data_IF_615041114638
#
_entry.id   IF_615041114638
#
_cell.length_a   1.000
_cell.length_b   1.000
_cell.length_c   1.000
_cell.angle_alpha   90.00
_cell.angle_beta   90.00
_cell.angle_gamma   90.00
#
_symmetry.space_group_name_H-M   'P 1'
#
loop_
_entity.id
_entity.type
_entity.pdbx_description
1 polymer ?
#
# COMPACT_ATOMS: atom_id res chain seq x y z
N UNK A 1 10.39 -33.09 -42.74
CA UNK A 1 10.85 -33.00 -41.36
C UNK A 1 11.15 -34.39 -40.94
N UNK A 2 11.62 -35.58 -40.97
CA UNK A 2 11.24 -36.67 -40.55
C UNK A 2 10.67 -37.08 -39.01
N UNK A 3 9.93 -37.34 -38.67
CA UNK A 3 9.21 -37.62 -37.75
C UNK A 3 9.39 -38.97 -36.37
N UNK A 4 11.19 -38.95 -35.84
CA UNK A 4 10.96 -39.95 -35.21
C UNK A 4 10.28 -39.99 -34.02
N UNK A 5 9.64 -41.13 -34.23
CA UNK A 5 9.37 -41.80 -32.49
C UNK A 5 10.18 -41.74 -31.34
N UNK A 6 9.20 -40.81 -30.39
CA UNK A 6 10.31 -41.08 -29.17
C UNK A 6 10.67 -42.12 -28.27
N UNK A 7 10.72 -42.89 -28.67
CA UNK A 7 11.20 -44.14 -28.20
C UNK A 7 12.91 -44.41 -28.95
N UNK A 8 13.19 -44.08 -29.34
CA UNK A 8 14.27 -43.80 -30.52
C UNK A 8 15.62 -42.51 -30.55
N UNK A 9 15.13 -41.81 -29.53
CA UNK A 9 15.79 -40.58 -29.61
C UNK A 9 17.18 -41.24 -28.43
N UNK A 10 18.47 -40.77 -28.70
CA UNK A 10 19.56 -40.91 -28.00
C UNK A 10 20.12 -39.46 -27.67
N UNK A 11 20.96 -39.85 -26.64
CA UNK A 11 21.58 -38.53 -26.08
C UNK A 11 21.80 -37.50 -26.97
N UNK A 12 22.69 -38.27 -28.16
CA UNK A 12 23.41 -37.38 -28.64
C UNK A 12 22.52 -36.48 -29.35
N UNK A 13 20.86 -36.78 -29.59
CA UNK A 13 19.92 -35.73 -30.44
C UNK A 13 19.00 -34.83 -29.45
N UNK A 14 19.84 -35.03 -28.12
CA UNK A 14 19.25 -33.93 -27.16
C UNK A 14 19.83 -32.81 -26.64
N UNK A 15 21.28 -32.60 -26.88
CA UNK A 15 22.34 -31.90 -26.91
C UNK A 15 22.75 -31.19 -27.94
N UNK A 16 22.92 -30.26 -28.73
CA UNK A 16 23.05 -29.33 -29.14
C UNK A 16 24.70 -29.10 -29.33
N UNK A 17 25.82 -29.87 -29.96
CA UNK A 17 26.97 -29.72 -29.57
C UNK A 17 27.72 -28.15 -29.25
N UNK A 18 28.04 -27.65 -28.02
CA UNK A 18 28.32 -26.84 -27.50
C UNK A 18 28.95 -26.06 -28.64
N UNK A 19 28.95 -24.93 -29.45
CA UNK A 19 29.65 -23.92 -29.87
C UNK A 19 30.83 -23.92 -29.66
N UNK A 20 31.31 -24.96 -29.91
CA UNK A 20 33.59 -24.83 -29.47
C UNK A 20 34.30 -26.20 -30.30
N UNK A 21 33.95 -26.87 -30.58
CA UNK A 21 34.75 -28.09 -31.54
C UNK A 21 34.34 -28.46 -32.76
N UNK A 22 34.60 -28.03 -33.84
CA UNK A 22 34.76 -28.17 -35.35
C UNK A 22 36.37 -28.48 -35.52
N UNK A 23 36.50 -29.45 -35.98
CA UNK A 23 37.72 -30.09 -37.11
C UNK A 23 38.18 -28.72 -37.75
N UNK A 24 39.42 -28.36 -37.97
CA UNK A 24 40.02 -28.02 -39.08
C UNK A 24 39.88 -27.98 -40.34
N UNK A 25 39.60 -26.39 -40.83
CA UNK A 25 39.10 -26.52 -42.66
C UNK A 25 39.30 -24.97 -42.32
N UNK A 26 40.68 -24.52 -42.78
CA UNK A 26 40.88 -23.48 -43.56
C UNK A 26 40.02 -22.42 -44.17
N UNK A 27 40.26 -20.89 -43.46
CA UNK A 27 40.38 -19.66 -44.40
C UNK A 27 39.65 -18.23 -44.04
N UNK A 28 40.56 -17.39 -43.64
CA UNK A 28 40.09 -15.98 -43.84
C UNK A 28 39.16 -15.63 -43.13
N UNK A 29 39.72 -14.33 -42.60
CA UNK A 29 39.22 -13.12 -42.50
C UNK A 29 38.43 -12.03 -41.23
N UNK A 30 39.03 -11.13 -40.86
CA UNK A 30 38.88 -10.08 -39.68
C UNK A 30 37.22 -9.77 -40.07
N UNK A 31 36.23 -9.55 -38.75
CA UNK A 31 35.73 -7.81 -38.58
C UNK A 31 34.90 -7.71 -37.23
N UNK A 32 35.02 -7.00 -36.37
CA UNK A 32 34.02 -6.48 -35.77
C UNK A 32 32.55 -5.92 -35.72
N UNK A 33 31.92 -6.32 -34.96
CA UNK A 33 30.76 -5.94 -34.94
C UNK A 33 29.60 -5.66 -33.89
N UNK A 34 30.08 -5.00 -32.77
CA UNK A 34 28.99 -4.84 -31.53
C UNK A 34 27.18 -4.94 -32.23
N UNK A 35 26.72 -5.49 -31.23
CA UNK A 35 25.02 -5.57 -31.40
C UNK A 35 24.80 -6.03 -29.74
N UNK A 36 23.88 -4.52 -29.33
CA UNK A 36 23.11 -4.37 -27.52
C UNK A 36 22.17 -5.38 -28.44
N UNK A 37 21.42 -6.84 -27.15
CA UNK A 37 20.20 -6.86 -27.29
C UNK A 37 19.33 -6.38 -26.56
N UNK A 38 18.40 -5.77 -26.51
CA UNK A 38 17.67 -4.78 -25.85
C UNK A 38 15.93 -6.73 -25.69
N UNK A 39 15.92 -6.10 -24.37
CA UNK A 39 15.27 -7.10 -23.81
C UNK A 39 13.57 -7.05 -23.25
N UNK A 40 12.70 -7.11 -24.17
CA UNK A 40 11.53 -6.85 -23.72
C UNK A 40 11.13 -7.89 -22.49
N UNK A 41 9.96 -6.77 -22.20
CA UNK A 41 9.35 -7.40 -21.11
C UNK A 41 7.95 -8.09 -21.23
N UNK A 42 7.79 -9.35 -20.48
CA UNK A 42 6.57 -10.21 -21.10
C UNK A 42 5.46 -9.36 -20.07
N UNK A 43 3.94 -9.50 -20.79
CA UNK A 43 2.92 -9.21 -20.38
C UNK A 43 2.59 -9.92 -19.21
N UNK A 44 1.93 -9.54 -18.10
CA UNK A 44 1.29 -10.75 -16.96
C UNK A 44 0.34 -9.88 -16.67
N UNK A 45 -1.05 -10.54 -16.96
CA UNK A 45 -2.07 -10.41 -16.86
C UNK A 45 -2.49 -10.38 -15.15
N UNK A 46 -3.12 -9.60 -14.41
CA UNK A 46 -3.45 -9.43 -13.53
C UNK A 46 -4.92 -10.02 -12.97
N UNK A 47 -5.13 -11.52 -12.60
CA UNK A 47 -6.81 -11.76 -11.85
C UNK A 47 -7.05 -11.56 -10.91
N UNK A 48 -8.42 -10.45 -10.45
CA UNK A 48 -8.51 -10.11 -9.29
C UNK A 48 -9.22 -11.27 -8.33
N UNK A 49 -9.12 -11.09 -7.13
CA UNK A 49 -9.72 -11.65 -6.32
C UNK A 49 -10.51 -10.45 -5.37
N UNK A 50 -11.79 -10.13 -5.02
CA UNK A 50 -12.80 -9.98 -4.45
C UNK A 50 -12.90 -11.41 -3.33
N UNK A 51 -12.85 -10.87 -2.10
CA UNK A 51 -13.39 -11.45 -0.89
C UNK A 51 -13.95 -10.50 0.15
N UNK A 52 -15.41 -10.57 0.30
CA UNK A 52 -15.79 -9.77 1.29
C UNK A 52 -15.69 -10.02 2.76
N UNK A 53 -15.86 -9.31 3.27
CA UNK A 53 -15.92 -8.92 4.82
C UNK A 53 -16.89 -9.03 5.41
N UNK A 54 -17.53 -9.77 6.32
CA UNK A 54 -19.06 -10.10 7.09
C UNK A 54 -19.26 -11.20 8.14
N UNK A 55 -19.71 -11.16 9.27
CA UNK A 55 -19.65 -10.99 10.46
C UNK A 55 -18.86 -11.32 11.87
N UNK A 56 -18.62 -10.68 12.49
CA UNK A 56 -19.66 -10.46 14.11
C UNK A 56 -20.21 -10.91 14.80
N UNK A 57 -20.26 -11.41 15.92
CA UNK A 57 -19.92 -10.36 17.52
C UNK A 57 -18.97 -11.26 18.13
N UNK A 58 -18.70 -10.10 19.67
CA UNK A 58 -18.81 -9.87 20.83
C UNK A 58 -18.90 -11.02 22.13
N UNK A 59 -18.11 -10.69 22.66
CA UNK A 59 -18.27 -10.07 24.53
C UNK A 59 -17.32 -9.49 25.20
N UNK A 60 -17.57 -8.78 25.76
CA UNK A 60 -16.28 -7.87 26.48
C UNK A 60 -16.07 -8.05 27.97
N UNK A 61 -15.17 -8.43 28.38
CA UNK A 61 -14.96 -7.39 29.81
C UNK A 61 -13.71 -7.47 30.58
N UNK A 62 -13.28 -6.31 31.10
CA UNK A 62 -12.10 -6.51 31.58
C UNK A 62 -11.68 -6.79 33.05
N UNK A 63 -10.72 -6.56 33.70
CA UNK A 63 -9.94 -6.19 34.57
C UNK A 63 -8.60 -6.97 34.99
N UNK A 64 -7.57 -6.44 35.65
CA UNK A 64 -6.35 -7.01 34.98
C UNK A 64 -5.68 -7.01 36.73
N UNK A 65 -4.87 -7.65 36.86
CA UNK A 65 -3.51 -7.63 37.92
C UNK A 65 -2.72 -8.81 37.49
N UNK A 66 -1.02 -8.24 37.78
CA UNK A 66 -0.20 -8.31 38.03
C UNK A 66 0.72 -9.32 38.63
N UNK A 67 1.53 -10.19 38.46
CA UNK A 67 2.61 -10.73 39.04
C UNK A 67 2.38 -11.60 40.56
N UNK A 68 3.20 -13.10 39.87
CA UNK A 68 3.77 -13.72 40.92
C UNK A 68 4.40 -15.06 40.22
N UNK A 69 5.39 -15.13 40.36
CA UNK A 69 6.13 -16.47 39.30
C UNK A 69 6.37 -16.99 40.95
N UNK A 70 6.00 -19.04 40.98
CA UNK A 70 5.84 -19.74 41.82
C UNK A 70 6.08 -21.11 41.08
N UNK A 71 7.68 -21.35 41.13
CA UNK A 71 8.24 -22.51 41.28
C UNK A 71 6.96 -23.45 41.55
N UNK A 72 6.85 -24.77 40.40
CA UNK A 72 6.00 -25.69 40.72
C UNK A 72 6.82 -26.83 40.65
N UNK A 73 7.11 -27.27 42.35
CA UNK A 73 7.60 -28.52 42.33
C UNK A 73 6.56 -29.43 41.94
N UNK A 74 7.16 -30.72 41.10
CA UNK A 74 6.96 -31.97 40.71
C UNK A 74 5.84 -33.14 41.83
N UNK A 75 4.72 -33.02 42.07
CA UNK A 75 3.94 -34.01 42.90
C UNK A 75 3.41 -34.80 42.08
N UNK A 76 4.13 -35.73 42.31
CA UNK A 76 3.35 -37.46 41.79
C UNK A 76 1.70 -37.08 42.15
N UNK A 77 0.64 -36.96 41.46
CA UNK A 77 -0.78 -37.36 41.57
C UNK A 77 -0.54 -38.81 41.07
N UNK A 78 -0.67 -40.11 41.92
CA UNK A 78 -1.21 -41.55 41.79
C UNK A 78 -2.93 -41.22 41.38
N UNK A 79 -3.50 -41.44 40.34
CA UNK A 79 -4.61 -41.18 40.72
C UNK A 79 -5.32 -42.71 40.62
N UNK A 80 -5.30 -43.20 41.85
CA UNK A 80 -6.30 -44.69 42.04
C UNK A 80 -7.87 -44.17 41.57
N UNK A 81 -8.40 -44.13 40.27
CA UNK A 81 -9.24 -44.10 39.83
C UNK A 81 -10.34 -45.53 40.32
N UNK A 82 -10.59 -45.07 41.53
CA UNK A 82 -11.91 -46.16 41.91
C UNK A 82 -13.29 -45.77 41.31
N UNK A 83 -13.82 -46.80 40.02
CA UNK A 83 -14.40 -46.81 39.67
C UNK A 83 -15.84 -47.30 40.46
N UNK A 84 -16.28 -46.07 40.97
CA UNK A 84 -17.34 -46.45 41.16
C UNK A 84 -19.00 -46.73 40.27
N UNK A 85 -19.47 -47.91 41.04
CA UNK A 85 -20.81 -48.39 40.22
C UNK A 85 -21.76 -47.60 40.21
N UNK A 86 -22.07 -46.63 39.05
CA UNK A 86 -23.39 -45.97 38.74
C UNK A 86 -23.63 -46.74 37.44
N UNK A 87 -24.95 -47.43 37.97
CA UNK A 87 -26.12 -48.17 37.47
C UNK A 87 -26.54 -48.08 35.87
N UNK A 88 -26.13 -48.99 34.78
CA UNK A 88 -27.24 -49.06 32.98
C UNK A 88 -27.43 -50.31 32.98
N UNK A 89 -28.63 -50.57 33.05
CA UNK A 89 -29.35 -51.88 33.45
C UNK A 89 -28.95 -52.29 32.10
N UNK A 90 -28.06 -53.26 31.86
CA UNK A 90 -28.45 -54.54 30.63
C UNK A 90 -28.30 -56.46 31.14
N UNK A 91 -28.87 -56.90 31.25
CA UNK A 91 -29.38 -58.31 31.31
C UNK A 91 -28.18 -59.17 30.88
N UNK A 92 -27.51 -60.00 31.37
CA UNK A 92 -26.78 -60.63 31.18
C UNK A 92 -25.69 -61.30 32.14
N UNK A 93 -25.85 -62.57 32.73
CA UNK A 93 -25.40 -63.09 33.93
C UNK A 93 -23.27 -63.35 34.00
N UNK A 94 -22.93 -62.53 34.75
CA UNK A 94 -21.74 -62.74 35.17
C UNK A 94 -21.22 -63.97 35.98
N UNK A 95 -20.47 -65.17 36.03
CA UNK A 95 -20.24 -65.86 36.88
C UNK A 95 -19.10 -65.29 37.85
N UNK A 96 -18.55 -66.00 38.72
CA UNK A 96 -17.40 -65.28 39.60
C UNK A 96 -16.45 -65.97 39.35
N UNK A 97 -15.70 -65.02 39.14
CA UNK A 97 -14.31 -64.85 38.53
C UNK A 97 -12.68 -64.14 38.99
N UNK A 98 -12.01 -64.82 40.00
CA UNK A 98 -10.60 -64.46 40.69
C UNK A 98 -10.54 -63.18 40.07
N UNK A 99 -10.18 -62.36 42.07
CA UNK A 99 -9.60 -60.95 41.82
C UNK A 99 -7.98 -61.09 41.86
N UNK A 100 -8.33 -61.11 40.45
CA UNK A 100 -6.74 -60.79 39.71
C UNK A 100 -5.84 -59.95 40.84
N UNK A 101 -4.59 -60.47 40.92
CA UNK A 101 -3.42 -59.53 41.87
C UNK A 101 -3.14 -58.05 41.28
N UNK A 102 -2.92 -57.22 41.83
CA UNK A 102 -2.34 -55.98 41.50
C UNK A 102 -1.06 -55.77 40.05
N UNK A 103 -0.05 -57.16 40.47
CA UNK A 103 0.75 -57.22 39.60
C UNK A 103 0.45 -57.82 38.44
N UNK A 104 -0.41 -59.13 38.46
CA UNK A 104 -1.03 -59.76 37.16
C UNK A 104 -1.89 -58.35 36.62
N UNK A 105 -3.13 -57.78 37.24
CA UNK A 105 -3.90 -56.84 36.35
C UNK A 105 -2.52 -55.74 35.63
N UNK A 106 -1.75 -55.50 36.13
CA UNK A 106 -0.53 -54.60 35.34
C UNK A 106 0.16 -55.61 34.58
N UNK A 107 0.55 -56.36 34.72
CA UNK A 107 0.84 -57.76 33.50
C UNK A 107 0.16 -57.68 32.24
N UNK A 108 -1.31 -57.61 31.99
CA UNK A 108 -2.47 -58.15 31.13
C UNK A 108 -2.42 -56.33 30.71
N UNK A 109 -2.74 -55.32 31.41
CA UNK A 109 -2.46 -53.64 30.89
C UNK A 109 -1.54 -53.66 30.23
N UNK A 110 0.40 -54.03 30.25
CA UNK A 110 1.17 -54.22 29.77
C UNK A 110 1.04 -55.03 28.71
N UNK A 111 0.69 -56.67 28.51
CA UNK A 111 0.70 -57.63 27.56
C UNK A 111 -0.60 -56.56 26.40
N UNK A 112 -1.67 -56.02 26.89
CA UNK A 112 -2.91 -55.60 26.23
C UNK A 112 -2.28 -54.42 25.21
N UNK A 113 -0.93 -53.42 25.92
CA UNK A 113 -0.30 -51.81 25.22
C UNK A 113 0.30 -53.08 24.54
N UNK A 114 1.25 -53.97 24.68
CA UNK A 114 2.18 -54.96 23.47
C UNK A 114 1.32 -55.06 22.02
N UNK A 115 0.25 -55.78 22.32
CA UNK A 115 -0.80 -56.13 21.71
C UNK A 115 -1.53 -55.17 20.72
N UNK A 116 -1.51 -54.03 21.05
CA UNK A 116 -2.09 -52.80 20.42
C UNK A 116 -1.06 -52.57 19.85
N UNK A 117 0.51 -51.90 20.14
CA UNK A 117 1.61 -51.73 19.44
C UNK A 117 2.15 -52.92 18.32
N UNK A 118 2.15 -54.16 18.88
CA UNK A 118 1.90 -55.43 17.59
C UNK A 118 1.09 -54.78 16.67
N UNK A 119 -0.30 -54.94 16.56
CA UNK A 119 -1.01 -54.61 16.05
C UNK A 119 -0.86 -53.21 14.93
N UNK A 120 -0.70 -52.24 15.84
CA UNK A 120 -0.69 -50.47 15.02
C UNK A 120 0.97 -51.32 13.88
N UNK A 121 1.86 -51.99 14.33
CA UNK A 121 2.83 -52.05 13.49
C UNK A 121 2.92 -52.90 12.30
N UNK A 122 1.15 -53.77 12.19
CA UNK A 122 0.92 -54.70 11.62
C UNK A 122 -0.17 -53.84 10.58
N UNK A 123 -0.66 -52.81 10.77
CA UNK A 123 -1.65 -52.20 10.22
C UNK A 123 -0.64 -51.05 9.33
N UNK A 124 -1.26 -50.47 8.05
CA UNK A 124 -0.93 -49.70 6.69
C UNK A 124 -0.33 -48.45 7.69
N UNK A 125 0.64 -48.13 7.67
CA UNK A 125 0.89 -46.33 8.00
C UNK A 125 0.06 -45.11 7.57
N UNK A 126 -0.42 -44.41 8.65
CA UNK A 126 -1.55 -43.65 7.99
C UNK A 126 -0.81 -42.49 7.57
N UNK A 127 -1.62 -41.81 6.68
CA UNK A 127 -1.33 -41.42 4.91
C UNK A 127 -0.35 -39.75 5.49
N UNK A 128 0.45 -39.50 6.28
CA UNK A 128 0.84 -38.42 7.05
C UNK A 128 2.08 -39.21 7.19
N UNK A 129 2.27 -40.27 7.11
CA UNK A 129 3.79 -41.01 7.68
C UNK A 129 4.22 -41.44 6.21
N UNK A 130 3.23 -41.84 5.19
CA UNK A 130 4.04 -41.71 3.63
C UNK A 130 4.62 -40.91 3.36
N UNK A 131 5.73 -41.16 2.26
CA UNK A 131 6.19 -40.14 1.34
C UNK A 131 5.57 -40.08 0.13
N UNK A 132 5.17 -38.81 -0.65
CA UNK A 132 4.77 -38.44 -2.23
C UNK A 132 2.97 -39.27 -1.92
N UNK A 133 2.55 -38.59 -1.21
CA UNK A 133 1.14 -39.39 -1.18
C UNK A 133 0.56 -38.38 -1.84
N UNK A 134 -0.10 -38.97 -3.09
CA UNK A 134 -1.05 -38.59 -3.81
C UNK A 134 -2.39 -38.09 -3.77
N UNK A 135 -3.21 -36.66 -3.57
CA UNK A 135 -4.43 -36.46 -3.51
C UNK A 135 -5.73 -37.44 -3.33
N UNK A 136 -5.49 -38.88 -4.35
CA UNK A 136 -6.70 -39.83 -4.16
C UNK A 136 -5.95 -40.87 -3.16
N UNK A 137 -5.00 -40.78 -2.45
CA UNK A 137 -4.68 -41.79 -1.01
C UNK A 137 -4.81 -41.12 -0.08
N UNK A 138 -5.39 -40.29 0.45
CA UNK A 138 -5.67 -39.18 1.32
C UNK A 138 -7.32 -38.71 1.18
N UNK A 139 -7.83 -39.35 2.65
CA UNK A 139 -9.21 -38.45 2.88
C UNK A 139 -9.06 -36.87 2.25
N UNK A 140 -10.66 -36.80 1.48
CA UNK A 140 -10.74 -35.46 1.04
C UNK A 140 -10.94 -34.68 2.28
N UNK A 141 -10.42 -33.21 1.89
CA UNK A 141 -10.45 -32.31 2.93
C UNK A 141 -8.91 -32.74 3.97
N UNK A 142 -8.65 -33.64 4.45
CA UNK A 142 -7.74 -33.92 5.63
C UNK A 142 -6.75 -33.04 5.78
N UNK A 143 -6.11 -32.49 4.42
CA UNK A 143 -5.10 -30.94 4.65
C UNK A 143 -5.33 -29.84 4.97
N UNK A 144 -6.73 -29.63 5.42
CA UNK A 144 -6.93 -28.56 6.18
C UNK A 144 -7.00 -28.66 7.43
N UNK A 145 -6.96 -29.54 7.94
CA UNK A 145 -6.96 -30.14 9.66
C UNK A 145 -5.05 -29.94 10.09
N UNK A 146 -4.11 -29.77 8.95
CA UNK A 146 -3.02 -30.50 9.21
C UNK A 146 -2.13 -29.20 9.15
N UNK A 147 -1.23 -28.67 9.76
CA UNK A 147 -0.30 -27.67 10.12
C UNK A 147 1.08 -28.34 9.49
N UNK A 148 1.03 -28.28 7.74
CA UNK A 148 2.31 -28.36 6.91
C UNK A 148 3.08 -26.79 6.90
N UNK A 149 4.47 -26.95 7.21
CA UNK A 149 5.19 -26.23 6.61
C UNK A 149 5.68 -26.17 5.26
N UNK A 150 5.67 -25.14 4.85
CA UNK A 150 6.05 -25.18 2.97
C UNK A 150 6.69 -23.66 2.89
N UNK A 151 7.42 -23.80 1.65
CA UNK A 151 8.33 -22.95 1.83
C UNK A 151 6.86 -21.74 0.49
N UNK A 152 6.88 -20.55 0.64
CA UNK A 152 6.05 -19.60 -0.37
C UNK A 152 7.14 -19.66 -1.19
N UNK A 153 7.20 -18.94 -2.80
CA UNK A 153 7.84 -18.50 -3.18
C UNK A 153 7.74 -16.93 -3.28
N UNK A 154 8.48 -16.62 -2.47
CA UNK A 154 8.79 -15.14 -2.13
C UNK A 154 9.94 -14.66 -2.58
N UNK A 155 10.67 -14.79 -3.83
CA UNK A 155 11.81 -13.81 -3.64
C UNK A 155 12.05 -12.67 -3.32
N UNK A 156 13.38 -13.22 -2.22
CA UNK A 156 14.31 -12.09 -1.66
C UNK A 156 15.12 -11.19 -2.31
N UNK A 157 14.70 -10.71 -3.33
CA UNK A 157 15.21 -9.87 -4.84
C UNK A 157 15.70 -8.53 -3.85
N UNK A 158 16.79 -8.27 -3.89
CA UNK A 158 17.68 -6.78 -3.36
C UNK A 158 16.94 -5.79 -4.07
N UNK A 159 16.26 -5.03 -3.26
CA UNK A 159 15.27 -3.89 -4.03
C UNK A 159 16.48 -2.39 -3.84
N UNK A 160 15.87 -1.78 -4.56
CA UNK A 160 16.95 -0.70 -5.15
C UNK A 160 16.88 -0.08 -4.42
N UNK A 161 17.52 0.74 -3.22
CA UNK A 161 17.57 1.80 -2.57
C UNK A 161 17.07 3.24 -3.23
N UNK A 162 16.00 4.23 -3.07
CA UNK A 162 15.62 5.14 -3.45
C UNK A 162 16.32 6.08 -2.38
N UNK A 163 17.37 6.89 -3.23
CA UNK A 163 18.02 8.03 -2.40
C UNK A 163 16.95 9.02 -1.58
N UNK A 164 16.70 8.87 -0.23
CA UNK A 164 16.07 10.43 0.66
C UNK A 164 15.67 11.22 -0.16
N UNK A 165 14.69 11.55 -0.79
CA UNK A 165 14.15 13.20 -1.03
C UNK A 165 14.44 13.73 -0.05
N UNK A 166 15.28 14.49 0.00
CA UNK A 166 15.51 16.10 0.89
C UNK A 166 14.18 16.49 0.75
N UNK A 167 13.05 16.30 1.21
CA UNK A 167 12.33 17.50 0.99
C UNK A 167 12.57 18.90 1.77
N UNK A 168 12.72 19.70 0.81
CA UNK A 168 13.44 20.94 0.74
C UNK A 168 12.90 21.93 1.27
N UNK A 169 11.60 21.70 1.66
CA UNK A 169 10.31 22.46 2.34
C UNK A 169 9.78 21.23 3.22
N UNK A 170 10.21 20.62 4.46
CA UNK A 170 9.20 20.03 5.35
C UNK A 170 8.53 20.91 6.12
N UNK A 171 7.19 21.50 5.85
CA UNK A 171 6.14 22.14 5.77
C UNK A 171 5.95 22.78 7.31
N UNK A 172 6.39 23.54 8.19
CA UNK A 172 5.53 23.82 9.46
C UNK A 172 6.19 22.87 10.56
N UNK A 173 7.77 23.54 11.34
CA UNK A 173 7.91 22.82 12.91
C UNK A 173 6.71 22.90 13.68
N UNK A 174 6.48 21.90 14.12
CA UNK A 174 5.16 22.09 15.23
C UNK A 174 5.75 23.21 16.00
N UNK A 175 4.19 24.23 16.15
CA UNK A 175 4.96 25.17 17.27
C UNK A 175 4.38 25.02 18.23
N UNK A 176 5.70 24.95 19.35
CA UNK A 176 5.30 24.72 20.75
C UNK A 176 4.67 25.88 21.21
N UNK A 177 3.72 26.19 21.92
CA UNK A 177 3.23 27.14 22.47
C UNK A 177 4.04 27.45 24.01
N UNK A 178 5.11 28.83 23.76
CA UNK A 178 5.76 28.74 24.81
C UNK A 178 4.77 29.35 26.02
N UNK A 179 4.88 28.57 27.19
CA UNK A 179 3.81 28.80 28.07
C UNK A 179 4.51 30.58 29.33
N UNK A 180 5.79 30.81 28.74
CA UNK A 180 6.47 31.97 29.61
C UNK A 180 5.85 33.05 29.23
N UNK A 181 5.49 34.38 30.28
CA UNK A 181 4.69 35.50 30.30
C UNK A 181 5.17 36.41 28.72
N UNK A 182 4.67 37.10 28.15
CA UNK A 182 5.22 37.95 26.65
C UNK A 182 5.26 39.02 27.52
N UNK A 183 7.09 39.40 26.95
CA UNK A 183 7.87 40.30 27.75
C UNK A 183 7.80 41.40 26.21
N UNK A 184 6.83 41.19 25.24
CA UNK A 184 6.33 42.27 24.33
C UNK A 184 4.79 42.54 25.12
N UNK A 185 5.09 43.97 24.42
CA UNK A 185 3.64 44.74 24.78
C UNK A 185 2.45 43.99 23.65
N UNK A 186 1.37 44.44 23.75
CA UNK A 186 -0.01 43.90 22.90
C UNK A 186 0.43 44.31 21.72
N UNK A 187 0.61 46.05 21.85
CA UNK A 187 0.20 46.87 20.64
C UNK A 187 2.11 46.87 19.77
N UNK A 188 3.42 46.23 20.62
CA UNK A 188 4.26 45.85 19.74
C UNK A 188 4.30 44.63 19.16
N UNK A 189 3.42 43.18 19.38
CA UNK A 189 3.11 42.11 19.05
C UNK A 189 2.58 42.89 17.37
N UNK A 190 1.40 43.54 17.74
CA UNK A 190 0.63 44.26 16.09
C UNK A 190 1.60 44.50 15.44
N UNK A 191 2.41 45.35 15.97
CA UNK A 191 3.56 46.37 14.71
C UNK A 191 4.05 45.14 14.05
N UNK A 192 5.07 44.11 14.99
CA UNK A 192 5.88 43.35 14.58
C UNK A 192 5.21 42.31 13.61
N UNK A 193 3.39 42.12 13.64
CA UNK A 193 2.69 41.43 12.81
C UNK A 193 2.72 42.32 11.56
N UNK A 194 2.53 43.34 11.45
CA UNK A 194 2.11 44.13 10.27
C UNK A 194 3.60 44.33 9.17
N UNK A 195 4.21 44.50 10.00
CA UNK A 195 6.06 44.27 9.57
C UNK A 195 5.93 43.37 9.26
N UNK A 196 5.41 42.05 9.21
CA UNK A 196 5.81 40.74 8.76
C UNK A 196 5.40 40.47 7.80
N UNK A 197 3.81 40.87 8.00
CA UNK A 197 2.96 40.79 6.35
C UNK A 197 2.90 41.66 5.36
N UNK A 198 3.69 42.97 5.63
CA UNK A 198 3.84 43.79 4.75
C UNK A 198 5.18 43.46 3.99
N UNK A 199 5.93 43.06 4.80
CA UNK A 199 7.67 41.96 4.40
C UNK A 199 7.58 40.86 3.59
N UNK A 200 6.54 40.61 3.46
CA UNK A 200 6.15 38.97 2.35
C UNK A 200 7.58 38.06 3.25
N UNK A 201 8.54 38.55 4.04
CA UNK A 201 9.29 37.30 4.38
C UNK A 201 9.22 35.92 4.30
N UNK A 202 8.72 35.14 3.87
CA UNK A 202 8.61 33.75 4.39
C UNK A 202 10.12 34.01 5.63
N UNK A 203 9.06 33.66 6.80
CA UNK A 203 10.07 32.98 7.85
C UNK A 203 10.46 31.86 7.92
N UNK A 204 11.13 31.72 7.19
CA UNK A 204 12.51 30.27 6.95
C UNK A 204 13.90 31.30 8.40
N UNK A 205 13.08 31.45 9.39
CA UNK A 205 14.15 31.84 10.11
C UNK A 205 14.65 30.65 10.58
N UNK A 206 16.16 30.46 9.77
CA UNK A 206 17.39 29.18 9.78
C UNK A 206 17.90 29.94 11.58
N UNK A 207 17.95 29.12 12.30
CA UNK A 207 17.85 29.14 13.71
C UNK A 207 19.86 29.95 13.60
N UNK A 208 19.95 31.05 14.43
CA UNK A 208 21.31 31.69 14.45
C UNK A 208 22.52 30.80 14.31
N UNK A 209 22.13 29.54 15.30
CA UNK A 209 23.24 28.85 15.74
C UNK A 209 23.32 27.26 14.49
N UNK A 210 22.60 27.16 13.86
CA UNK A 210 22.76 26.60 12.51
C UNK A 210 23.76 26.99 11.70
N UNK A 211 23.46 28.83 11.34
CA UNK A 211 24.22 29.04 10.24
C UNK A 211 25.82 29.41 11.16
N UNK A 212 26.02 29.46 12.23
CA UNK A 212 27.59 29.72 13.53
C UNK A 212 27.95 28.12 13.13
N UNK A 213 27.39 27.34 13.72
CA UNK A 213 28.05 25.77 13.43
C UNK A 213 27.94 25.15 11.77
N UNK A 214 27.47 25.98 11.15
CA UNK A 214 28.29 25.73 9.64
C UNK A 214 29.45 26.35 9.69
N UNK A 215 29.72 27.79 9.73
CA UNK A 215 30.85 28.56 9.69
C UNK A 215 31.99 27.54 10.50
N UNK A 216 31.73 27.12 11.55
CA UNK A 216 32.73 26.32 12.66
C UNK A 216 33.12 25.30 11.61
N UNK A 217 31.83 24.05 11.00
CA UNK A 217 32.15 22.93 10.41
C UNK A 217 33.12 22.90 8.95
N UNK A 218 32.91 24.03 8.47
CA UNK A 218 33.45 24.26 7.15
C UNK A 218 35.10 24.86 7.58
N UNK A 219 35.04 25.86 8.82
CA UNK A 219 36.57 26.01 9.07
C UNK A 219 37.37 24.82 9.66
N UNK A 220 36.62 23.83 10.49
CA UNK A 220 37.08 22.62 11.05
C UNK A 220 37.54 21.77 9.86
N UNK A 221 36.86 21.76 8.80
CA UNK A 221 37.03 20.36 7.49
C UNK A 221 38.08 20.77 6.93
N UNK A 222 37.60 22.43 6.76
CA UNK A 222 39.12 22.86 5.75
C UNK A 222 40.90 22.62 6.73
N UNK A 223 40.81 22.98 7.97
CA UNK A 223 42.15 22.40 8.33
C UNK A 223 42.34 21.24 8.70
N UNK A 224 41.46 20.24 8.65
CA UNK A 224 41.13 18.68 8.86
C UNK A 224 41.72 18.35 7.42
N UNK A 225 41.33 18.52 6.58
CA UNK A 225 41.50 18.53 5.14
C UNK A 225 43.15 19.01 4.53
N UNK A 226 43.47 19.97 4.81
CA UNK A 226 44.49 20.50 4.80
C UNK A 226 45.93 19.36 5.94
N UNK A 227 45.47 19.14 7.44
CA UNK A 227 46.37 18.37 7.86
C UNK A 227 46.17 16.83 7.16
N UNK A 228 45.19 16.31 6.59
CA UNK A 228 45.15 15.14 5.71
C UNK A 228 45.99 15.05 4.23
N UNK A 229 46.40 16.29 4.02
CA UNK A 229 47.04 16.33 2.66
C UNK A 229 46.14 16.29 1.66
N UNK A 230 45.01 16.85 2.15
CA UNK A 230 43.82 16.53 1.24
C UNK A 230 43.05 15.09 0.87
N UNK A 231 43.81 13.92 1.52
CA UNK A 231 43.45 12.96 0.86
C UNK A 231 42.37 11.91 1.49
N UNK A 232 41.13 12.96 1.69
CA UNK A 232 40.21 12.70 2.23
C UNK A 232 39.21 12.21 1.27
N UNK A 233 37.55 11.95 1.90
CA UNK A 233 36.28 11.35 1.50
C UNK A 233 35.67 12.34 1.15
N UNK A 234 35.51 12.71 -0.43
CA UNK A 234 34.95 14.15 -0.82
C UNK A 234 33.62 14.29 -0.31
N UNK A 235 33.03 15.42 -0.13
CA UNK A 235 31.60 15.73 0.30
C UNK A 235 30.65 15.28 -0.13
N UNK A 236 29.22 14.78 0.16
CA UNK A 236 28.40 14.14 -0.65
C UNK A 236 27.97 15.28 -1.36
N UNK A 237 27.55 14.64 -2.68
CA UNK A 237 26.51 15.44 -3.61
C UNK A 237 25.13 16.23 -3.03
N UNK A 238 25.23 17.29 -2.53
CA UNK A 238 23.93 17.85 -2.59
C UNK A 238 23.02 18.45 -3.52
N UNK A 239 22.09 18.89 -4.01
CA UNK A 239 21.49 19.33 -4.46
C UNK A 239 21.72 20.68 -4.69
N UNK A 240 22.38 21.74 -5.18
CA UNK A 240 22.74 22.80 -5.29
C UNK A 240 21.89 23.88 -6.78
N UNK A 241 20.23 24.35 -5.84
CA UNK A 241 19.92 25.22 -7.18
C UNK A 241 20.46 26.84 -7.54
N UNK A 242 21.20 26.88 -8.96
CA UNK A 242 21.68 27.77 -9.54
C UNK A 242 20.72 28.36 -10.28
N UNK A 243 20.49 29.63 -9.90
CA UNK A 243 19.89 31.06 -10.94
C UNK A 243 21.01 31.37 -11.77
N UNK A 244 20.89 30.81 -12.74
CA UNK A 244 21.93 31.78 -14.14
C UNK A 244 20.98 32.64 -14.93
N UNK A 245 21.32 34.06 -14.93
CA UNK A 245 20.62 35.07 -15.70
C UNK A 245 20.87 34.70 -17.02
N UNK A 246 20.20 35.98 -17.94
CA UNK A 246 20.92 35.97 -19.49
C UNK A 246 21.77 37.24 -19.80
N UNK A 247 22.91 36.89 -19.62
CA UNK A 247 24.15 37.66 -19.59
C UNK A 247 24.82 37.63 -20.34
N UNK A 248 25.55 38.03 -21.57
CA UNK A 248 26.64 37.95 -22.76
C UNK A 248 27.70 37.41 -21.58
N UNK A 249 28.55 36.14 -22.45
CA UNK A 249 29.04 35.40 -21.83
C UNK A 249 30.52 35.93 -21.53
N UNK A 250 30.52 37.11 -21.79
CA UNK A 250 32.03 38.48 -21.90
C UNK A 250 31.72 38.89 -20.48
N UNK A 251 30.49 38.99 -20.32
CA UNK A 251 30.36 39.49 -19.05
C UNK A 251 30.74 38.96 -17.88
N UNK A 252 30.48 37.81 -17.89
CA UNK A 252 31.49 36.95 -16.57
C UNK A 252 32.86 36.28 -16.96
N UNK A 253 33.80 37.05 -17.73
CA UNK A 253 34.64 36.71 -18.39
C UNK A 253 35.97 37.88 -17.77
N UNK A 254 36.91 37.46 -17.36
CA UNK A 254 37.62 38.75 -16.65
C UNK A 254 37.89 39.78 -17.88
N UNK A 255 38.37 40.85 -17.14
CA UNK A 255 38.76 41.88 -18.14
C UNK A 255 40.21 41.90 -18.61
N UNK A 256 40.14 41.00 -19.93
CA UNK A 256 41.21 41.25 -20.85
C UNK A 256 40.74 41.60 -22.33
N UNK A 257 42.11 42.18 -22.74
CA UNK A 257 41.72 42.57 -24.36
C UNK A 257 41.47 41.63 -25.64
N UNK A 258 41.34 40.35 -25.16
CA UNK A 258 41.43 39.16 -26.47
C UNK A 258 39.88 37.94 -25.95
N UNK A 259 39.02 38.80 -26.41
CA UNK A 259 37.84 37.79 -25.68
C UNK A 259 36.96 37.78 -27.48
N UNK A 260 36.94 36.86 -27.48
CA UNK A 260 35.93 36.24 -29.07
C UNK A 260 34.56 35.68 -28.80
N UNK A 261 34.04 35.80 -27.50
CA UNK A 261 32.69 35.13 -27.56
C UNK A 261 31.26 35.60 -27.51
N UNK A 262 30.93 35.79 -28.41
CA UNK A 262 29.63 36.88 -28.89
C UNK A 262 27.93 35.96 -28.19
N UNK A 263 28.72 35.35 -27.59
CA UNK A 263 27.84 33.71 -27.14
C UNK A 263 26.81 34.67 -25.49
N UNK A 264 25.73 34.18 -25.17
CA UNK A 264 25.01 34.53 -24.18
C UNK A 264 25.02 33.16 -23.11
N UNK A 265 24.76 33.15 -21.80
CA UNK A 265 24.80 32.57 -20.76
C UNK A 265 24.08 31.39 -20.78
N UNK A 266 22.59 31.54 -21.17
CA UNK A 266 21.36 31.53 -21.63
C UNK A 266 21.51 30.72 -22.77
N UNK A 267 20.88 29.50 -22.96
CA UNK A 267 20.43 28.17 -24.17
C UNK A 267 19.45 28.85 -24.76
N UNK A 268 19.41 28.79 -25.98
CA UNK A 268 18.22 29.05 -26.76
C UNK A 268 16.80 28.30 -26.56
N UNK A 269 17.19 27.31 -25.91
CA UNK A 269 15.96 26.08 -25.54
C UNK A 269 15.32 26.55 -23.99
N UNK A 270 16.40 27.21 -22.93
CA UNK A 270 15.65 27.80 -22.24
C UNK A 270 15.22 28.91 -22.09
N UNK A 271 15.71 30.08 -23.02
CA UNK A 271 15.02 31.15 -23.30
C UNK A 271 13.88 30.90 -24.05
N UNK A 272 13.46 29.63 -24.93
CA UNK A 272 12.44 29.29 -25.45
C UNK A 272 12.28 28.04 -25.82
N UNK A 273 11.25 27.46 -24.55
CA UNK A 273 11.17 25.90 -25.00
C UNK A 273 10.72 25.38 -26.27
N UNK A 274 11.29 24.39 -26.79
CA UNK A 274 10.72 24.04 -28.07
C UNK A 274 9.41 23.04 -27.50
N UNK A 275 8.70 23.21 -27.93
CA UNK A 275 7.12 22.76 -28.22
C UNK A 275 8.04 20.89 -28.37
N UNK A 276 7.59 20.40 -27.37
CA UNK A 276 8.16 18.39 -26.96
C UNK A 276 6.88 17.39 -28.04
N UNK A 277 6.32 18.35 -28.99
CA UNK A 277 5.53 17.80 -29.76
C UNK A 277 5.82 18.37 -31.71
N UNK A 278 6.72 18.81 -31.84
CA UNK A 278 7.14 19.74 -33.13
C UNK A 278 6.45 20.73 -32.87
N UNK A 279 6.25 21.24 -35.05
CA UNK A 279 5.17 22.23 -35.00
C UNK A 279 3.83 21.98 -34.24
N UNK A 280 3.43 23.12 -33.76
CA UNK A 280 1.89 23.09 -33.57
C UNK A 280 1.06 22.58 -34.55
N UNK A 281 0.61 21.62 -35.34
CA UNK A 281 -0.34 21.22 -35.81
C UNK A 281 -1.92 21.53 -35.21
N UNK A 282 -2.91 22.15 -36.30
CA UNK A 282 -4.12 22.32 -35.58
C UNK A 282 -4.66 21.54 -35.95
N UNK A 283 -6.13 21.04 -35.01
CA UNK A 283 -7.11 19.66 -35.27
C UNK A 283 -7.40 19.41 -36.15
N UNK A 284 -7.46 20.99 -36.84
CA UNK A 284 -8.76 20.40 -38.87
C UNK A 284 -7.28 20.13 -39.97
N UNK A 285 -5.70 20.53 -39.42
CA UNK A 285 -4.81 20.34 -40.15
C UNK A 285 -4.11 18.79 -40.10
N UNK A 286 -4.60 17.88 -38.97
CA UNK A 286 -4.12 16.53 -38.86
C UNK A 286 -4.92 15.45 -39.40
N UNK A 287 -3.97 14.52 -39.78
CA UNK A 287 -4.60 13.32 -40.64
C UNK A 287 -5.39 12.57 -39.65
N UNK A 288 -6.32 11.42 -40.32
CA UNK A 288 -6.53 10.35 -39.14
C UNK A 288 -5.56 9.60 -38.56
N UNK A 289 -4.66 9.42 -39.20
CA UNK A 289 -3.31 8.57 -38.80
C UNK A 289 -2.57 9.37 -37.38
N UNK A 290 -2.27 10.97 -37.69
CA UNK A 290 -2.03 11.28 -36.43
C UNK A 290 -2.90 11.52 -34.99
N UNK A 291 -4.02 11.62 -35.80
CA UNK A 291 -5.26 11.42 -34.36
C UNK A 291 -5.19 10.04 -33.26
N UNK A 292 -4.71 9.21 -34.33
CA UNK A 292 -4.73 7.74 -34.18
C UNK A 292 -3.72 7.83 -33.28
N UNK A 293 -2.38 8.03 -33.72
CA UNK A 293 -1.04 8.13 -33.05
C UNK A 293 -0.83 8.92 -32.20
N UNK A 294 -1.29 10.61 -31.57
CA UNK A 294 -1.72 10.92 -30.50
C UNK A 294 -2.48 10.14 -29.73
N UNK A 295 -3.64 9.64 -29.93
CA UNK A 295 -4.30 9.44 -28.83
C UNK A 295 -3.83 8.02 -28.30
N UNK A 296 -2.98 6.57 -29.44
CA UNK A 296 -2.06 5.79 -28.58
C UNK A 296 -1.04 6.21 -27.54
N UNK A 297 -0.60 8.00 -27.66
CA UNK A 297 0.69 8.70 -26.87
C UNK A 297 0.12 8.76 -25.94
N UNK A 298 -1.08 9.60 -25.70
CA UNK A 298 -2.21 9.85 -24.47
C UNK A 298 -2.10 8.49 -23.79
N UNK A 299 -2.33 7.43 -24.28
CA UNK A 299 -2.70 6.28 -23.21
C UNK A 299 -1.68 5.98 -22.92
N UNK A 300 -0.44 5.43 -23.83
CA UNK A 300 0.33 4.55 -23.04
C UNK A 300 1.05 6.41 -21.82
N UNK A 301 1.16 7.57 -22.11
CA UNK A 301 1.48 8.65 -20.61
C UNK A 301 0.47 8.53 -19.85
N UNK A 302 -1.14 8.52 -20.19
CA UNK A 302 -1.97 8.29 -18.88
C UNK A 302 -1.33 6.58 -18.12
N UNK A 303 -1.61 5.47 -19.03
CA UNK A 303 -1.31 4.57 -18.21
C UNK A 303 0.06 4.58 -17.37
N UNK A 304 1.15 5.01 -18.20
CA UNK A 304 2.62 5.45 -17.19
C UNK A 304 2.07 6.27 -15.88
N UNK A 305 1.34 7.19 -16.09
CA UNK A 305 1.16 8.25 -14.71
C UNK A 305 0.61 7.11 -13.69
N UNK A 306 -0.42 6.48 -14.08
CA UNK A 306 -1.31 5.80 -13.16
C UNK A 306 -0.37 4.41 -12.67
N UNK A 307 0.35 4.09 -13.44
CA UNK A 307 1.42 3.07 -12.71
C UNK A 307 2.48 3.14 -11.75
N UNK A 308 2.88 4.78 -12.03
CA UNK A 308 3.67 5.35 -11.52
C UNK A 308 2.75 5.89 -9.73
N UNK A 309 1.98 6.35 -10.17
CA UNK A 309 0.38 6.58 -8.58
C UNK A 309 0.63 5.33 -8.03
N UNK A 310 0.39 4.16 -8.24
CA UNK A 310 -0.22 2.67 -7.69
C UNK A 310 1.18 2.74 -7.19
N UNK A 311 2.62 3.04 -7.43
CA UNK A 311 3.94 2.04 -6.72
C UNK A 311 4.03 2.97 -5.67
N UNK A 312 3.53 4.48 -6.19
CA UNK A 312 3.73 5.21 -5.04
C UNK A 312 3.10 4.79 -3.79
N UNK A 313 1.51 4.31 -4.61
CA UNK A 313 0.91 3.88 -2.89
C UNK A 313 0.92 3.01 -2.42
N UNK A 314 1.18 1.96 -3.12
CA UNK A 314 2.25 0.68 -2.56
C UNK A 314 3.30 0.99 -1.65
N UNK A 315 4.05 1.93 -1.95
CA UNK A 315 5.24 2.12 -1.10
C UNK A 315 4.89 2.77 0.15
N UNK A 316 3.52 3.87 0.22
CA UNK A 316 3.14 4.61 1.07
C UNK A 316 2.90 3.46 2.40
N UNK A 317 2.04 2.40 1.63
CA UNK A 317 1.30 1.25 2.42
C UNK A 317 2.11 0.62 3.61
N UNK A 318 3.24 0.05 2.54
CA UNK A 318 4.20 -0.99 2.42
C UNK A 318 5.19 -0.17 4.10
N UNK A 319 5.34 1.09 4.04
CA UNK A 319 5.72 2.06 4.82
C UNK A 319 5.19 2.32 6.23
N UNK A 320 3.84 1.96 6.01
CA UNK A 320 3.07 1.74 7.43
C UNK A 320 2.87 3.00 8.24
N UNK A 321 3.41 4.18 7.25
CA UNK A 321 3.29 5.79 8.27
C UNK A 321 1.61 5.24 8.54
N UNK A 322 1.61 5.17 9.90
CA UNK A 322 0.42 5.40 10.93
C UNK A 322 -0.19 6.41 9.95
N UNK A 323 -1.19 6.65 8.92
CA UNK A 323 -1.72 7.57 8.89
C UNK A 323 -2.69 7.89 10.02
N UNK A 324 -2.79 9.12 10.44
CA UNK A 324 -3.12 9.95 11.55
C UNK A 324 -4.58 9.49 11.43
N UNK A 325 -5.38 8.94 12.56
CA UNK A 325 -6.47 9.19 12.52
C UNK A 325 -7.70 10.00 12.28
N UNK A 326 -6.82 11.02 11.46
CA UNK A 326 -7.53 11.71 10.49
C UNK A 326 -7.81 11.90 9.63
N UNK A 327 -6.72 11.53 8.77
CA UNK A 327 -6.14 10.65 7.42
C UNK A 327 -7.14 9.80 6.76
N UNK A 328 -7.37 8.70 7.85
CA UNK A 328 -8.09 7.61 7.77
C UNK A 328 -9.41 7.83 7.31
N UNK A 329 -9.97 8.74 8.65
CA UNK A 329 -11.37 9.79 8.43
C UNK A 329 -11.85 10.44 7.35
N UNK A 330 -10.61 11.15 6.45
CA UNK A 330 -10.51 11.95 5.35
C UNK A 330 -10.61 10.51 3.79
N UNK A 331 -9.91 9.69 4.00
CA UNK A 331 -9.72 8.88 2.84
C UNK A 331 -11.12 8.06 2.91
N UNK A 332 -11.90 7.40 4.18
CA UNK A 332 -13.12 6.60 4.02
C UNK A 332 -14.14 7.64 4.02
N UNK A 333 -14.34 8.71 4.10
CA UNK A 333 -15.33 9.80 3.65
C UNK A 333 -14.84 10.12 2.43
N UNK A 334 -13.99 10.32 2.09
CA UNK A 334 -14.08 10.28 0.08
C UNK A 334 -13.97 9.00 -0.58
N UNK A 335 -13.83 7.96 0.26
CA UNK A 335 -14.51 6.85 -0.63
C UNK A 335 -15.86 7.00 -0.34
N UNK A 336 -16.45 6.98 0.35
CA UNK A 336 -18.07 6.75 0.64
C UNK A 336 -18.24 8.62 -0.44
N UNK A 337 -17.72 9.44 -0.47
CA UNK A 337 -18.49 10.25 -1.17
C UNK A 337 -18.04 9.59 -2.75
N UNK A 338 -17.09 8.84 -3.42
CA UNK A 338 -17.15 8.44 -4.46
C UNK A 338 -17.96 7.57 -4.89
N UNK A 339 -18.27 6.51 -3.79
CA UNK A 339 -19.41 5.64 -3.37
C UNK A 339 -21.33 6.49 -4.29
N UNK A 340 -20.93 7.29 -3.80
CA UNK A 340 -22.32 8.49 -3.11
C UNK A 340 -22.53 8.79 -4.92
N UNK A 341 -21.10 9.00 -5.20
CA UNK A 341 -21.36 9.90 -7.07
C UNK A 341 -21.26 9.07 -8.13
N UNK A 342 -20.75 7.40 -7.62
CA UNK A 342 -20.82 6.52 -8.33
C UNK A 342 -22.13 5.63 -8.59
N UNK A 343 -23.02 6.29 -7.81
CA UNK A 343 -24.58 5.51 -7.11
C UNK A 343 -24.39 4.43 -6.68
N UNK A 344 -23.18 3.83 -6.34
CA UNK A 344 -23.30 2.47 -5.71
C UNK A 344 -23.80 2.62 -3.67
N UNK A 345 -24.25 3.94 -3.34
CA UNK A 345 -24.25 4.04 -1.90
C UNK A 345 -25.21 4.90 -1.66
N UNK A 346 -26.07 5.27 -1.10
CA UNK A 346 -27.30 6.69 -0.80
C UNK A 346 -26.63 6.82 0.62
N UNK A 347 -26.46 8.28 0.38
CA UNK A 347 -26.47 9.06 2.35
C UNK A 347 -27.44 9.08 2.55
N UNK A 348 -27.71 8.35 3.40
CA UNK A 348 -28.69 8.67 4.41
C UNK A 348 -28.33 9.75 5.08
N UNK A 349 -29.17 11.13 5.19
CA UNK A 349 -29.24 12.07 5.49
C UNK A 349 -29.81 12.48 6.58
N UNK A 350 -29.87 12.28 7.53
CA UNK A 350 -30.62 12.88 8.90
C UNK A 350 -30.93 14.07 8.83
N UNK A 351 -31.78 14.59 7.90
CA UNK A 351 -32.37 15.70 7.63
C UNK A 351 -33.75 16.04 8.92
N UNK A 352 -32.72 16.35 10.22
CA UNK A 352 -32.98 17.80 10.77
C UNK A 352 -34.25 17.81 11.70
N UNK A 353 -34.93 16.07 11.88
CA UNK A 353 -36.32 16.76 12.77
C UNK A 353 -36.20 16.10 14.58
N UNK A 354 -34.60 16.75 14.47
CA UNK A 354 -34.47 16.39 16.22
C UNK A 354 -34.29 18.24 16.81
N UNK A 355 -34.26 19.02 15.60
CA UNK A 355 -33.64 20.13 15.78
C UNK A 355 -34.86 20.98 16.57
N UNK A 356 -36.14 20.88 15.32
CA UNK A 356 -37.26 21.39 15.02
C UNK A 356 -38.36 21.72 16.70
N UNK A 357 -37.93 19.94 17.73
CA UNK A 357 -38.34 20.12 18.65
C UNK A 357 -37.81 20.54 20.17
N UNK A 358 -36.25 20.99 19.51
CA UNK A 358 -35.58 21.55 20.77
C UNK A 358 -35.60 23.16 20.81
N UNK A 359 -35.59 23.69 20.00
CA UNK A 359 -35.37 24.99 20.06
C UNK A 359 -36.92 25.69 20.05
N UNK A 360 -37.63 26.73 20.96
CA UNK A 360 -38.67 27.02 20.83
C UNK A 360 -39.07 28.29 19.72
N UNK A 361 -37.77 29.03 19.34
CA UNK A 361 -38.06 29.70 18.38
C UNK A 361 -38.35 28.90 16.49
N UNK A 362 -38.00 27.63 16.64
CA UNK A 362 -37.87 26.71 15.38
C UNK A 362 -39.65 26.02 15.57
N UNK A 363 -40.13 25.67 16.53
CA UNK A 363 -40.99 25.50 16.81
C UNK A 363 -42.26 26.38 16.47
N UNK A 364 -41.87 27.20 17.18
CA UNK A 364 -43.02 28.59 16.56
C UNK A 364 -43.26 29.35 15.19
N UNK A 365 -42.29 29.43 14.91
CA UNK A 365 -41.76 29.97 13.22
C UNK A 365 -42.80 28.39 12.72
N UNK A 366 -42.20 27.44 12.66
CA UNK A 366 -43.65 26.04 12.31
C UNK A 366 -44.46 26.36 12.70
N UNK A 367 -45.27 26.39 13.80
CA UNK A 367 -47.03 26.78 14.52
C UNK A 367 -47.19 27.90 13.55
N UNK A 368 -46.18 29.07 13.46
CA UNK A 368 -46.69 30.23 12.82
C UNK A 368 -47.17 29.92 11.39
N UNK A 369 -46.15 29.15 10.57
CA UNK A 369 -46.51 28.46 8.73
C UNK A 369 -47.42 27.46 8.74
N UNK A 370 -47.70 27.02 9.66
CA UNK A 370 -49.22 25.98 9.58
C UNK A 370 -50.33 26.90 10.14
N UNK A 371 -50.58 27.91 10.96
CA UNK A 371 -51.22 28.94 10.96
C UNK A 371 -51.87 29.63 9.12
N UNK A 372 -50.67 29.91 9.03
CA UNK A 372 -50.26 30.69 7.88
C UNK A 372 -50.95 29.31 6.38
N UNK A 373 -50.63 28.76 6.91
CA UNK A 373 -50.86 27.00 5.65
C UNK A 373 -52.57 27.03 5.67
N UNK A 374 -53.07 26.98 6.99
CA UNK A 374 -54.17 26.81 7.10
C UNK A 374 -55.14 28.34 6.70
N UNK A 375 -55.00 29.33 6.72
CA UNK A 375 -55.74 30.43 6.61
C UNK A 375 -55.38 30.87 5.06
N UNK A 376 -54.37 30.38 3.87
CA UNK A 376 -54.34 30.28 2.59
C UNK A 376 -54.90 28.92 1.75
N UNK A 377 -54.84 28.04 3.09
CA UNK A 377 -55.74 26.53 2.83
C UNK A 377 -57.51 27.38 2.77
N UNK A 378 -57.82 28.38 3.61
CA UNK A 378 -59.30 28.60 3.75
C UNK A 378 -59.84 29.81 2.38
N UNK A 379 -58.41 30.76 2.32
CA UNK A 379 -58.58 31.04 1.06
C UNK A 379 -59.21 30.99 -0.27
N UNK A 380 -58.33 29.42 -0.60
CA UNK A 380 -58.39 29.05 -1.76
C UNK A 380 -59.58 27.89 -2.16
N UNK A 381 -60.55 28.02 -0.74
CA UNK A 381 -61.63 27.25 -1.32
C UNK A 381 -62.79 27.36 -1.72
N UNK A 382 -62.81 28.63 -1.74
CA UNK A 382 -63.88 29.62 -2.17
C UNK A 382 -64.03 30.22 -3.79
N UNK A 383 -62.94 29.39 -4.50
CA UNK A 383 -62.83 29.94 -6.23
C UNK A 383 -62.29 29.08 -6.97
N UNK A 384 -62.59 27.76 -7.21
CA UNK A 384 -62.90 27.36 -8.14
C UNK A 384 -64.12 25.92 -8.27
N UNK A 385 -65.05 26.41 -9.17
CA UNK A 385 -65.87 25.26 -10.34
C UNK A 385 -65.31 24.77 -11.30
N UNK A 386 -65.49 22.96 -11.32
CA UNK A 386 -65.63 23.20 -13.19
C UNK A 386 -64.22 22.90 -13.69
N UNK A 387 -63.45 22.16 -14.18
CA UNK A 387 -63.54 21.78 -15.51
C UNK A 387 -62.90 20.36 -15.72
N UNK A 388 -63.47 19.35 -16.08
CA UNK A 388 -63.04 17.98 -16.54
C UNK A 388 -61.96 18.26 -17.38
N UNK A 389 -60.80 17.23 -17.40
CA UNK A 389 -59.76 17.19 -18.18
C UNK A 389 -59.94 15.26 -18.39
N UNK A 390 -60.69 14.97 -19.71
CA UNK A 390 -60.73 13.59 -19.94
C UNK A 390 -59.20 13.68 -21.01
N UNK A 391 -58.76 12.90 -20.43
CA UNK A 391 -57.18 12.15 -21.41
C UNK A 391 -57.77 11.77 -22.95
N UNK A 392 -57.12 12.09 -24.17
CA UNK A 392 -56.88 11.96 -25.14
C UNK A 392 -55.49 11.84 -25.84
N UNK A 393 -55.29 10.62 -25.53
CA UNK A 393 -53.60 10.45 -26.58
C UNK A 393 -53.92 10.40 -28.12
N UNK A 394 -53.91 11.41 -28.46
CA UNK A 394 -53.49 11.72 -30.16
C UNK A 394 -53.03 13.18 -30.34
N UNK A 395 -52.14 13.74 -29.93
CA UNK A 395 -51.09 14.42 -30.80
C UNK A 395 -49.69 15.11 -30.08
N UNK A 396 -48.58 15.25 -31.06
CA UNK A 396 -47.10 15.50 -30.33
C UNK A 396 -46.32 14.14 -30.11
N UNK A 397 -45.71 13.65 -31.05
CA UNK A 397 -45.34 13.97 -32.32
C UNK A 397 -44.11 15.28 -32.02
N UNK A 398 -42.55 14.72 -32.02
CA UNK A 398 -40.95 15.22 -31.74
C UNK A 398 -41.22 15.79 -30.30
#
# INVERSE_FOLDING_TARGET
MSTKSSRNLQYKDFFDPVDGEKSAGEGGDEENGSVEAEGEPEEFEEEEEEINEDQEEMAESKTGQAAKGVHKKVTFDLSDGSDRDELAVSTGAKKPGETKSAFEKRQEKLNAQIQQLEKSALEQKPWQLLGEVTAQKRPENSLLEEDLLFDHAVWDDVVRKEKPKEEIFEYKKRLTLDHEKSKLSLTEVYEQQYLKQTEQKSEVEENVQHAEIQKFMDSLFLKLDALSNFQFTPKPPVPEVKVVSNLPSISMEEVAPVNISDATLLAPEEVKEKSRAGDVQGDLEKTETDKKRERRRKKKVKRLRLRAKAAHQRVLEKLNVKLSSNQVKEKNAEKVRKLTQEGKAMLLKDEGKDKTLRSSKAFFSQLQDQVKAELKGAKIGAKKQNKHRELSASKLKL
#
